data_IF_183529428697
#
_entry.id   IF_183529428697
#
_cell.length_a   1.000
_cell.length_b   1.000
_cell.length_c   1.000
_cell.angle_alpha   90.00
_cell.angle_beta   90.00
_cell.angle_gamma   90.00
#
_symmetry.space_group_name_H-M   'P 1'
#
loop_
_entity.id
_entity.type
_entity.pdbx_description
1 polymer ?
#
# COMPACT_ATOMS: atom_id res chain seq x y z
N UNK A 1 27.78 -56.84 -1.37
CA UNK A 1 26.82 -56.20 -0.94
C UNK A 1 26.39 -54.90 -0.98
N UNK A 2 26.23 -54.09 -1.78
CA UNK A 2 26.14 -52.47 -1.61
C UNK A 2 25.24 -51.92 -2.99
N UNK A 3 24.12 -51.86 -2.14
CA UNK A 3 22.87 -51.34 -2.72
C UNK A 3 21.46 -51.06 -2.28
N UNK A 4 22.34 -49.88 -0.68
CA UNK A 4 21.18 -49.31 -0.42
C UNK A 4 21.63 -47.79 0.00
N UNK A 5 22.11 -46.88 -0.99
CA UNK A 5 22.69 -45.92 -0.73
C UNK A 5 21.67 -44.61 -1.52
N UNK A 6 21.08 -45.08 -2.50
CA UNK A 6 20.71 -44.37 -3.70
C UNK A 6 18.56 -44.04 -3.25
N UNK A 7 18.44 -44.57 -2.24
CA UNK A 7 16.93 -44.12 -1.81
C UNK A 7 16.72 -42.75 -1.24
N UNK A 8 17.93 -42.19 -0.90
CA UNK A 8 17.08 -40.89 -0.04
C UNK A 8 17.56 -40.19 -0.87
N UNK A 9 18.03 -39.28 -2.09
CA UNK A 9 18.80 -38.50 -2.86
C UNK A 9 17.51 -38.06 -3.84
N UNK A 10 16.45 -39.17 -4.34
CA UNK A 10 14.94 -38.84 -5.14
C UNK A 10 14.32 -38.17 -4.92
N UNK A 11 13.96 -38.04 -3.62
CA UNK A 11 13.30 -36.87 -2.90
C UNK A 11 13.43 -35.35 -2.73
N UNK A 12 14.67 -35.42 -2.74
CA UNK A 12 15.73 -34.34 -2.42
C UNK A 12 15.91 -33.48 -3.63
N UNK A 13 16.02 -34.39 -4.81
CA UNK A 13 15.99 -33.92 -6.01
C UNK A 13 15.04 -33.22 -6.99
N UNK A 14 13.76 -34.01 -6.69
CA UNK A 14 12.52 -33.47 -6.94
C UNK A 14 11.42 -32.43 -5.89
N UNK A 15 12.18 -32.03 -4.80
CA UNK A 15 12.07 -31.05 -3.71
C UNK A 15 12.65 -29.42 -4.47
N UNK A 16 14.09 -29.55 -5.64
CA UNK A 16 14.40 -28.43 -5.69
C UNK A 16 13.73 -27.92 -7.08
N UNK A 17 13.22 -28.64 -8.02
CA UNK A 17 12.14 -28.18 -9.42
C UNK A 17 10.75 -28.09 -8.98
N UNK A 18 10.33 -27.96 -7.73
CA UNK A 18 9.03 -27.09 -7.27
C UNK A 18 9.39 -25.99 -6.45
N UNK A 19 10.44 -25.37 -6.34
CA UNK A 19 10.53 -23.91 -5.84
C UNK A 19 10.89 -22.55 -6.77
N UNK A 20 11.06 -23.29 -8.06
CA UNK A 20 11.60 -22.44 -9.57
C UNK A 20 10.63 -23.18 -10.41
N UNK A 21 9.68 -23.26 -10.46
CA UNK A 21 8.28 -24.01 -11.57
C UNK A 21 7.75 -22.43 -11.93
N UNK A 22 7.00 -22.52 -12.94
CA UNK A 22 6.18 -21.76 -13.70
C UNK A 22 5.08 -21.27 -12.94
N UNK A 23 4.43 -22.03 -12.43
CA UNK A 23 3.28 -21.70 -11.23
C UNK A 23 3.84 -20.73 -10.15
N UNK A 24 5.22 -20.92 -9.71
CA UNK A 24 6.07 -19.88 -8.65
C UNK A 24 5.96 -18.56 -8.94
N UNK A 25 7.02 -18.52 -10.52
CA UNK A 25 7.15 -17.60 -11.27
C UNK A 25 6.05 -16.47 -11.41
N UNK A 26 4.94 -17.49 -11.28
CA UNK A 26 3.40 -16.50 -12.06
C UNK A 26 3.01 -15.74 -10.82
N UNK A 27 3.27 -16.51 -9.47
CA UNK A 27 2.79 -16.11 -7.65
C UNK A 27 3.94 -15.18 -7.58
N UNK A 28 4.93 -14.87 -8.09
CA UNK A 28 5.88 -13.69 -7.83
C UNK A 28 5.64 -12.56 -8.51
N UNK A 29 4.83 -12.62 -9.67
CA UNK A 29 4.75 -11.70 -10.52
C UNK A 29 3.02 -11.02 -9.86
N UNK A 30 2.68 -11.91 -9.41
CA UNK A 30 1.80 -11.79 -8.96
C UNK A 30 1.41 -10.99 -7.27
N UNK A 31 2.57 -11.21 -6.59
CA UNK A 31 2.74 -10.51 -5.48
C UNK A 31 3.89 -9.38 -6.20
N UNK A 32 4.31 -8.98 -7.08
CA UNK A 32 4.80 -7.85 -7.85
C UNK A 32 3.59 -6.82 -7.86
N UNK A 33 2.55 -7.52 -8.80
CA UNK A 33 1.82 -6.47 -8.86
C UNK A 33 0.67 -5.80 -7.85
N UNK A 34 0.83 -6.90 -6.48
CA UNK A 34 0.07 -6.48 -5.80
C UNK A 34 1.03 -4.88 -5.06
N UNK A 35 2.26 -5.42 -4.69
CA UNK A 35 2.80 -4.78 -4.06
C UNK A 35 2.73 -3.45 -4.98
N UNK A 36 2.86 -3.67 -6.20
CA UNK A 36 3.06 -1.93 -7.25
C UNK A 36 1.26 -1.54 -7.07
N UNK A 37 0.71 -2.21 -6.70
CA UNK A 37 -0.81 -1.72 -6.35
C UNK A 37 -0.81 -0.93 -4.99
N UNK A 38 -0.73 -1.58 -4.38
CA UNK A 38 -0.41 -1.09 -2.60
C UNK A 38 0.45 0.34 -3.08
N UNK A 39 1.42 0.47 -3.25
CA UNK A 39 2.33 1.80 -3.71
C UNK A 39 1.64 2.86 -3.89
N UNK A 40 0.78 2.62 -5.22
CA UNK A 40 -0.20 3.47 -6.09
C UNK A 40 -1.15 4.12 -5.10
N UNK A 41 -1.31 2.92 -4.02
CA UNK A 41 -2.76 3.39 -3.44
C UNK A 41 -1.98 4.25 -2.31
N UNK A 42 -0.83 4.17 -1.50
CA UNK A 42 -0.44 5.42 -0.73
C UNK A 42 0.50 6.21 -1.75
N UNK A 43 0.40 6.20 -2.56
CA UNK A 43 0.71 7.77 -3.31
C UNK A 43 -0.72 8.51 -3.70
N UNK A 44 -1.62 7.90 -3.26
CA UNK A 44 -2.98 8.38 -3.57
C UNK A 44 -3.36 9.21 -2.18
N UNK A 45 -3.06 8.42 -1.14
CA UNK A 45 -3.04 8.64 0.47
C UNK A 45 -2.31 10.08 0.84
N UNK A 46 -1.22 9.96 0.19
CA UNK A 46 -0.04 11.42 0.28
C UNK A 46 -0.75 12.24 -0.37
N UNK A 47 -1.23 12.32 -1.65
CA UNK A 47 -2.11 13.41 -2.23
C UNK A 47 -3.22 13.79 -1.70
N UNK A 48 -4.03 13.38 -0.78
CA UNK A 48 -5.29 13.41 -0.07
C UNK A 48 -4.74 14.57 0.97
N UNK A 49 -3.43 13.36 1.85
CA UNK A 49 -2.43 14.67 3.09
C UNK A 49 -2.27 15.51 2.64
N UNK A 50 -1.57 15.87 1.43
CA UNK A 50 -1.34 17.29 0.47
C UNK A 50 -2.40 18.53 0.64
N UNK A 51 -3.54 17.40 0.27
CA UNK A 51 -4.62 18.49 0.17
C UNK A 51 -5.42 18.78 1.24
N UNK A 52 -5.41 18.17 2.22
CA UNK A 52 -6.06 18.66 3.85
C UNK A 52 -5.15 19.69 4.40
N UNK A 53 -3.48 19.32 4.06
CA UNK A 53 -2.85 20.70 4.59
C UNK A 53 -3.14 21.88 3.84
N UNK A 54 -3.47 21.81 2.19
CA UNK A 54 -3.10 23.19 1.83
C UNK A 54 -4.82 23.42 2.30
N UNK A 55 -5.93 22.51 2.45
CA UNK A 55 -6.99 23.31 3.54
C UNK A 55 -6.70 24.13 4.92
N UNK A 56 -6.17 23.52 5.21
CA UNK A 56 -5.86 23.99 6.68
C UNK A 56 -5.14 25.54 6.39
N UNK A 57 -3.94 25.67 5.40
CA UNK A 57 -3.34 26.86 5.04
C UNK A 57 -4.37 27.41 4.46
N UNK A 58 -5.42 27.13 4.31
CA UNK A 58 -6.48 28.13 3.59
C UNK A 58 -7.59 28.62 4.73
N UNK A 59 -7.57 27.61 5.81
CA UNK A 59 -8.50 28.36 6.80
C UNK A 59 -8.07 29.14 7.56
N UNK A 60 -6.44 29.21 8.10
CA UNK A 60 -5.60 30.17 9.00
C UNK A 60 -5.72 31.13 8.01
N UNK A 61 -5.82 31.46 6.16
CA UNK A 61 -5.99 32.75 5.98
C UNK A 61 -7.15 33.36 5.89
N UNK A 62 -8.58 32.41 5.98
CA UNK A 62 -9.80 33.16 6.04
C UNK A 62 -9.91 33.27 7.68
N UNK A 63 -9.51 32.83 8.69
CA UNK A 63 -9.17 33.56 9.99
C UNK A 63 -8.56 34.88 10.12
N UNK A 64 -7.31 34.75 9.60
CA UNK A 64 -6.78 36.14 9.14
C UNK A 64 -7.85 37.14 8.59
N UNK A 65 -8.53 37.09 7.65
CA UNK A 65 -9.13 37.97 7.45
C UNK A 65 -10.90 38.37 7.91
N UNK A 66 -10.65 37.29 9.28
CA UNK A 66 -12.22 37.65 10.18
C UNK A 66 -13.29 36.82 9.52
N UNK A 67 -12.94 35.97 8.30
CA UNK A 67 -14.00 35.27 7.96
C UNK A 67 -14.51 33.60 8.50
N UNK A 68 -14.87 33.64 9.43
CA UNK A 68 -15.10 32.35 10.51
C UNK A 68 -15.86 31.25 9.71
N UNK A 69 -16.97 31.71 8.71
CA UNK A 69 -17.61 30.87 8.17
C UNK A 69 -16.86 30.09 6.89
N UNK A 70 -15.49 30.55 6.36
CA UNK A 70 -14.61 30.52 5.59
C UNK A 70 -13.43 29.41 6.25
N UNK A 71 -13.41 29.86 7.01
CA UNK A 71 -12.17 29.19 8.23
C UNK A 71 -12.81 28.06 8.28
N UNK A 72 -14.27 27.70 9.01
CA UNK A 72 -14.66 26.21 9.35
C UNK A 72 -14.98 25.44 8.16
N UNK A 73 -15.82 26.00 7.25
CA UNK A 73 -15.71 25.32 6.20
C UNK A 73 -14.14 24.68 5.38
N UNK A 74 -13.03 25.55 5.71
CA UNK A 74 -11.90 24.88 4.72
C UNK A 74 -11.49 23.65 6.13
N UNK A 75 -11.42 23.92 7.47
CA UNK A 75 -11.04 23.02 8.21
C UNK A 75 -11.90 22.10 8.45
N UNK A 76 -13.16 21.93 8.00
CA UNK A 76 -14.09 20.65 7.69
C UNK A 76 -13.57 19.57 6.29
N UNK A 77 -13.21 20.46 5.36
CA UNK A 77 -12.45 19.96 4.29
C UNK A 77 -10.88 19.10 3.95
N UNK A 78 -10.11 19.61 5.57
CA UNK A 78 -9.05 19.31 5.83
C UNK A 78 -9.35 18.09 6.69
N UNK A 79 -10.11 18.16 7.71
CA UNK A 79 -10.95 16.86 8.13
C UNK A 79 -11.25 15.33 7.59
N UNK A 80 -11.65 15.97 6.02
CA UNK A 80 -12.55 15.16 5.19
C UNK A 80 -11.23 14.42 4.46
N UNK A 81 -10.21 15.35 4.28
CA UNK A 81 -9.24 14.44 3.24
C UNK A 81 -8.51 13.78 4.04
N UNK A 82 -7.71 14.07 5.41
CA UNK A 82 -7.02 13.32 6.18
C UNK A 82 -7.62 11.95 6.60
N UNK A 83 -9.55 12.10 6.70
CA UNK A 83 -9.82 10.49 6.94
C UNK A 83 -9.72 10.02 5.80
N UNK A 84 -9.81 10.56 4.65
CA UNK A 84 -9.66 9.84 3.29
C UNK A 84 -8.34 9.39 2.63
N UNK A 85 -7.01 10.10 3.20
CA UNK A 85 -6.08 9.55 3.45
C UNK A 85 -5.42 8.20 4.31
N UNK A 86 -5.86 8.25 5.44
CA UNK A 86 -5.87 7.72 6.62
C UNK A 86 -6.71 6.37 6.05
N UNK A 87 -7.97 6.00 5.51
CA UNK A 87 -8.92 5.25 4.98
C UNK A 87 -7.88 4.63 3.83
N UNK A 88 -6.91 5.20 2.50
CA UNK A 88 -5.82 5.07 1.58
C UNK A 88 -4.88 3.96 2.47
N UNK A 89 -4.29 5.12 3.35
CA UNK A 89 -2.94 4.09 4.02
C UNK A 89 -3.75 2.91 4.25
N UNK A 90 -4.70 2.69 5.03
CA UNK A 90 -5.25 1.37 5.67
C UNK A 90 -5.82 0.36 4.50
N UNK A 91 -6.16 0.82 3.38
CA UNK A 91 -6.27 -0.52 2.42
C UNK A 91 -4.70 -0.18 1.88
N UNK A 92 -3.54 -0.05 1.58
CA UNK A 92 -2.45 -0.42 1.42
C UNK A 92 -1.74 -1.25 2.27
N UNK A 93 -2.23 -0.65 3.43
CA UNK A 93 -1.52 -1.94 4.59
C UNK A 93 -2.07 -3.52 4.44
N UNK A 94 -3.46 -3.37 3.91
CA UNK A 94 -4.22 -4.41 3.60
C UNK A 94 -4.17 -5.17 2.51
N UNK A 95 -3.44 -4.54 1.58
CA UNK A 95 -3.07 -5.68 0.40
C UNK A 95 -1.77 -6.03 0.60
#
# INVERSE_FOLDING_TARGET
MKKILFAAALPAALALTACDGPKEEVAEEMDDVREAQGEVIDAQAGVAAARADLAEERADVAEEQGDAVGEARMNERADAMDQKAENLEDTADGI
#
